data_IF_164520461912
#
_entry.id   IF_164520461912
#
_cell.length_a   1.000
_cell.length_b   1.000
_cell.length_c   1.000
_cell.angle_alpha   90.00
_cell.angle_beta   90.00
_cell.angle_gamma   90.00
#
_symmetry.space_group_name_H-M   'P 1'
#
loop_
_entity.id
_entity.type
_entity.pdbx_description
1 polymer ?
#
# COMPACT_ATOMS: atom_id res chain seq x y z
N UNK A 1 -42.75 1.25 38.23
CA UNK A 1 -42.13 2.08 37.16
C UNK A 1 -41.15 2.82 36.91
N UNK A 2 -39.71 2.03 36.89
CA UNK A 2 -38.90 2.54 36.85
C UNK A 2 -37.72 3.36 35.48
N UNK A 3 -38.05 4.33 35.60
CA UNK A 3 -37.58 5.26 34.32
C UNK A 3 -36.27 5.11 34.00
N UNK A 4 -35.89 4.45 32.92
CA UNK A 4 -34.55 4.71 32.97
C UNK A 4 -34.16 5.62 31.87
N UNK A 5 -33.78 6.57 32.32
CA UNK A 5 -32.90 7.76 32.05
C UNK A 5 -31.79 7.63 31.01
N UNK A 6 -31.88 7.50 30.16
CA UNK A 6 -30.76 6.93 29.26
C UNK A 6 -29.90 8.48 29.09
N UNK A 7 -28.89 8.46 29.73
CA UNK A 7 -28.38 9.33 29.96
C UNK A 7 -27.23 9.61 28.12
N UNK A 8 -28.12 10.62 27.27
CA UNK A 8 -26.95 10.80 26.12
C UNK A 8 -25.74 11.49 26.33
N UNK A 9 -24.74 10.45 26.75
CA UNK A 9 -23.21 10.88 26.95
C UNK A 9 -23.24 11.51 25.17
N UNK A 10 -23.32 12.49 24.99
CA UNK A 10 -22.54 13.21 24.09
C UNK A 10 -21.16 13.45 24.49
N UNK A 11 -20.71 12.45 23.92
CA UNK A 11 -19.57 12.78 23.34
C UNK A 11 -18.81 13.12 21.86
N UNK A 12 -18.60 14.42 22.02
CA UNK A 12 -18.68 14.74 20.66
C UNK A 12 -16.91 14.19 20.08
N UNK A 13 -16.32 13.46 20.50
CA UNK A 13 -15.07 12.35 19.83
C UNK A 13 -15.08 12.79 18.08
N UNK A 14 -14.09 13.68 17.84
CA UNK A 14 -13.78 13.83 16.84
C UNK A 14 -13.40 12.53 16.00
N UNK A 15 -14.48 11.62 15.07
CA UNK A 15 -14.34 10.39 14.23
C UNK A 15 -13.29 11.43 13.29
N UNK A 16 -12.44 10.54 13.25
CA UNK A 16 -11.64 11.12 12.17
C UNK A 16 -11.86 10.25 10.60
N UNK A 17 -12.26 10.71 10.31
CA UNK A 17 -12.77 10.06 9.15
C UNK A 17 -11.64 9.08 8.57
N UNK A 18 -11.78 7.87 7.65
CA UNK A 18 -11.00 7.18 6.72
C UNK A 18 -10.34 7.93 5.77
N UNK A 19 -11.32 9.23 5.07
CA UNK A 19 -11.06 9.80 4.30
C UNK A 19 -9.76 10.84 4.57
N UNK A 20 -9.82 11.28 5.89
CA UNK A 20 -9.28 12.32 6.45
C UNK A 20 -7.98 11.09 7.34
N UNK A 21 -7.61 10.06 7.35
CA UNK A 21 -6.47 9.48 7.23
C UNK A 21 -5.81 9.04 6.54
N UNK A 22 -6.72 9.04 5.27
CA UNK A 22 -5.84 8.56 4.28
C UNK A 22 -5.08 9.78 3.46
N UNK A 23 -5.56 11.21 3.38
CA UNK A 23 -4.87 12.29 2.96
C UNK A 23 -3.44 12.27 3.72
N UNK A 24 -3.91 12.16 5.61
CA UNK A 24 -2.74 12.47 6.16
C UNK A 24 -1.62 11.87 5.85
N UNK A 25 -1.83 10.60 5.59
CA UNK A 25 -1.21 8.93 5.47
C UNK A 25 -0.16 9.48 4.01
N UNK A 26 -1.16 10.03 2.58
CA UNK A 26 -0.29 10.28 1.42
C UNK A 26 0.52 11.58 1.93
N UNK A 27 0.14 12.70 2.58
CA UNK A 27 1.20 13.61 3.14
C UNK A 27 2.28 13.60 3.79
N UNK A 28 1.98 12.74 4.66
CA UNK A 28 3.00 12.33 5.65
C UNK A 28 4.04 11.25 5.12
N UNK A 29 3.56 10.55 4.11
CA UNK A 29 4.49 9.28 3.20
C UNK A 29 5.52 10.28 1.93
N UNK A 30 4.41 11.52 1.30
CA UNK A 30 5.28 12.24 0.90
C UNK A 30 6.22 13.50 1.45
N UNK A 31 5.99 13.80 2.38
CA UNK A 31 7.23 14.36 3.35
C UNK A 31 7.92 13.77 3.99
N UNK A 32 7.98 12.55 4.41
CA UNK A 32 8.75 11.06 4.24
C UNK A 32 9.76 11.42 3.18
N UNK A 33 9.61 10.84 1.61
CA UNK A 33 10.19 10.76 0.95
C UNK A 33 11.00 12.01 0.80
N UNK A 34 10.70 12.94 0.81
CA UNK A 34 11.08 14.35 0.27
C UNK A 34 12.15 15.01 1.37
N UNK A 35 11.90 15.02 2.67
CA UNK A 35 12.36 15.90 3.46
C UNK A 35 13.20 14.88 4.71
N UNK A 36 12.20 13.71 5.26
CA UNK A 36 12.95 12.79 6.31
C UNK A 36 14.28 11.91 5.82
N UNK A 37 13.80 11.41 4.62
CA UNK A 37 14.64 10.28 4.25
C UNK A 37 14.96 10.99 3.30
N UNK A 38 15.01 11.57 2.22
CA UNK A 38 15.58 12.73 1.30
C UNK A 38 15.71 11.70 -0.44
N UNK A 39 14.82 10.85 -0.09
CA UNK A 39 15.17 9.62 -1.06
C UNK A 39 14.83 9.87 -3.09
N UNK A 40 13.65 11.26 -2.54
CA UNK A 40 12.87 11.52 -3.47
C UNK A 40 12.14 10.62 -4.73
N UNK A 41 11.85 9.47 -4.19
CA UNK A 41 11.11 8.83 -5.06
C UNK A 41 10.36 9.16 -5.81
N UNK A 42 9.16 9.93 -4.92
CA UNK A 42 8.36 10.65 -6.11
C UNK A 42 8.40 11.41 -7.14
N UNK A 43 9.79 11.85 -7.15
CA UNK A 43 10.05 12.77 -8.14
C UNK A 43 10.70 11.99 -9.26
N UNK A 44 11.02 10.73 -9.27
CA UNK A 44 11.26 10.07 -10.49
C UNK A 44 10.33 9.31 -11.39
N UNK A 45 10.93 9.34 -12.58
CA UNK A 45 9.74 8.32 -13.67
C UNK A 45 10.21 6.73 -12.89
N UNK A 46 10.74 6.25 -12.48
CA UNK A 46 10.96 4.87 -12.27
C UNK A 46 10.23 4.40 -11.41
N UNK A 47 9.61 4.99 -10.30
CA UNK A 47 8.88 5.04 -9.20
C UNK A 47 7.57 5.12 -9.70
N UNK A 48 7.18 6.35 -10.79
CA UNK A 48 5.35 6.19 -11.41
C UNK A 48 5.79 4.90 -12.11
N UNK A 49 6.47 4.30 -12.51
CA UNK A 49 6.21 3.11 -13.72
C UNK A 49 5.78 1.99 -12.80
N UNK A 50 6.62 2.00 -11.51
CA UNK A 50 6.33 0.66 -10.84
C UNK A 50 5.59 0.46 -10.03
N UNK A 51 4.93 1.93 -9.75
CA UNK A 51 3.62 2.29 -9.00
C UNK A 51 2.68 2.05 -9.98
N UNK A 52 2.19 2.41 -11.03
CA UNK A 52 1.45 2.10 -11.95
C UNK A 52 1.51 0.48 -12.39
N UNK A 53 2.36 -0.65 -12.17
CA UNK A 53 2.26 -1.93 -12.34
C UNK A 53 1.51 -2.12 -10.54
N UNK A 54 2.46 -1.65 -9.49
CA UNK A 54 1.49 -2.00 -8.32
C UNK A 54 -0.26 -1.68 -8.18
N UNK A 55 -0.69 -0.91 -8.67
CA UNK A 55 -1.42 0.32 -8.92
C UNK A 55 -2.68 -0.69 -9.34
N UNK A 56 -2.51 -1.35 -10.90
CA UNK A 56 -3.10 -2.29 -11.50
C UNK A 56 -3.36 -3.35 -10.76
N UNK A 57 -2.40 -4.00 -9.93
CA UNK A 57 -2.74 -5.34 -9.27
C UNK A 57 -3.93 -5.06 -7.82
N UNK A 58 -3.38 -3.64 -7.38
CA UNK A 58 -4.04 -3.06 -6.61
C UNK A 58 -5.37 -2.94 -6.69
N UNK A 59 -6.13 -2.58 -7.79
CA UNK A 59 -7.31 -2.47 -8.19
C UNK A 59 -8.01 -3.58 -8.09
N UNK A 60 -7.22 -4.57 -8.98
CA UNK A 60 -8.07 -6.09 -9.38
C UNK A 60 -8.24 -6.64 -7.96
N UNK A 61 -6.74 -6.37 -6.65
CA UNK A 61 -6.71 -6.89 -5.29
C UNK A 61 -8.39 -6.45 -4.76
N UNK A 62 -8.54 -5.26 -4.69
CA UNK A 62 -9.10 -4.69 -4.10
C UNK A 62 -10.72 -4.58 -4.36
N UNK A 63 -10.98 -4.59 -5.94
CA UNK A 63 -12.06 -5.01 -6.52
C UNK A 63 -12.40 -6.29 -6.01
N UNK A 64 -12.20 -7.27 -6.37
CA UNK A 64 -11.93 -8.84 -5.42
C UNK A 64 -12.80 -8.36 -4.49
N UNK A 65 -11.92 -8.36 -3.04
CA UNK A 65 -11.95 -8.26 -2.06
C UNK A 65 -13.61 -7.62 -1.95
N UNK A 66 -13.95 -6.23 -2.86
CA UNK A 66 -14.95 -5.49 -1.98
C UNK A 66 -16.09 -6.14 -3.05
N UNK A 67 -15.91 -6.52 -4.27
CA UNK A 67 -16.99 -6.85 -5.11
C UNK A 67 -17.86 -8.27 -4.57
N UNK A 68 -16.94 -8.62 -3.80
CA UNK A 68 -17.03 -10.12 -3.43
C UNK A 68 -18.08 -10.40 -2.29
N UNK A 69 -17.98 -9.15 -1.98
CA UNK A 69 -18.35 -8.28 -0.12
C UNK A 69 -17.69 -8.43 1.00
N UNK A 70 -16.33 -9.53 0.47
CA UNK A 70 -15.46 -9.89 1.96
C UNK A 70 -15.07 -8.99 2.58
N UNK A 71 -14.92 -7.79 2.05
CA UNK A 71 -14.79 -6.46 3.00
C UNK A 71 -15.83 -5.33 2.44
N UNK A 72 -16.44 -5.00 3.75
CA UNK A 72 -17.93 -4.13 3.80
C UNK A 72 -17.33 -2.84 3.98
N UNK A 73 -17.74 -1.25 3.41
CA UNK A 73 -17.25 0.44 3.89
C UNK A 73 -18.81 0.47 4.48
N UNK A 74 -18.60 1.44 5.63
CA UNK A 74 -19.59 2.20 6.00
C UNK A 74 -19.41 3.84 5.61
N UNK A 75 -20.71 4.07 4.75
CA UNK A 75 -20.69 5.38 4.56
C UNK A 75 -20.53 6.77 5.22
N UNK A 76 -20.48 6.78 6.46
CA UNK A 76 -19.89 7.67 7.41
C UNK A 76 -18.73 7.75 7.69
N UNK A 77 -17.71 6.67 7.10
CA UNK A 77 -16.27 6.71 7.23
C UNK A 77 -15.35 6.92 5.45
N UNK A 78 -16.13 6.81 4.60
CA UNK A 78 -15.48 7.21 3.36
C UNK A 78 -15.89 8.11 2.35
N UNK A 79 -15.56 8.50 1.42
CA UNK A 79 -16.36 9.73 0.11
C UNK A 79 -17.26 8.46 -0.41
N UNK A 80 -18.43 8.41 -0.72
CA UNK A 80 -19.31 7.94 -1.24
C UNK A 80 -20.83 7.19 0.06
N UNK A 81 -21.27 6.13 -0.60
CA UNK A 81 -22.51 5.80 -0.25
C UNK A 81 -21.88 3.79 0.78
N UNK A 82 -22.49 3.46 1.94
CA UNK A 82 -21.99 2.09 2.45
C UNK A 82 -22.06 1.17 1.42
N UNK A 83 -21.12 0.04 1.74
CA UNK A 83 -21.67 -1.19 0.98
C UNK A 83 -22.88 -1.75 1.26
N UNK A 84 -23.65 -1.88 0.20
CA UNK A 84 -24.92 -2.49 0.18
C UNK A 84 -24.99 -4.10 0.54
N UNK A 85 -25.90 -4.00 1.54
CA UNK A 85 -25.99 -5.65 2.40
C UNK A 85 -26.34 -6.32 1.22
N UNK A 86 -27.05 -6.43 0.00
CA UNK A 86 -27.57 -7.81 -0.92
C UNK A 86 -26.88 -7.46 -2.32
N UNK A 87 -26.00 -7.22 -2.14
CA UNK A 87 -25.02 -6.80 -3.96
C UNK A 87 -23.81 -6.13 -3.60
N UNK A 88 -23.07 -6.29 -4.72
CA UNK A 88 -21.83 -5.54 -4.80
C UNK A 88 -22.00 -3.88 -4.94
N UNK A 89 -20.87 -3.57 -4.48
CA UNK A 89 -21.24 -1.70 -4.54
C UNK A 89 -21.02 -1.79 -5.89
N UNK A 90 -21.21 -0.26 -6.54
CA UNK A 90 -20.84 0.12 -7.78
C UNK A 90 -19.35 0.16 -8.31
N UNK A 91 -18.99 -0.31 -9.48
CA UNK A 91 -18.03 -0.67 -10.03
C UNK A 91 -17.06 0.80 -10.27
N UNK A 92 -18.06 1.77 -10.46
CA UNK A 92 -17.16 2.67 -10.72
C UNK A 92 -18.60 4.03 -10.53
N UNK A 93 -17.47 5.26 -9.94
CA UNK A 93 -18.83 6.04 -9.05
C UNK A 93 -18.66 6.13 -7.69
N UNK A 94 -19.78 7.38 -6.87
CA UNK A 94 -20.01 7.48 -5.68
C UNK A 94 -18.62 6.83 -4.59
N UNK A 95 -17.70 7.70 -5.05
CA UNK A 95 -16.06 7.51 -4.33
C UNK A 95 -15.32 6.62 -4.78
N UNK A 96 -15.54 5.63 -5.57
CA UNK A 96 -15.12 4.20 -5.69
C UNK A 96 -14.80 3.94 -7.24
N UNK A 97 -13.51 2.81 -7.21
CA UNK A 97 -12.96 3.21 -8.71
C UNK A 97 -12.84 1.16 -7.97
N UNK A 98 -13.27 0.65 -9.61
CA UNK A 98 -13.28 -1.04 -9.52
C UNK A 98 -13.91 -1.31 -8.51
N UNK A 99 -14.43 -1.24 -8.04
CA UNK A 99 -15.71 -1.55 -6.23
C UNK A 99 -14.59 -0.86 -5.40
N UNK A 100 -13.86 -0.51 -4.89
CA UNK A 100 -12.94 0.06 -3.76
C UNK A 100 -13.09 1.00 -3.50
N UNK A 101 -13.31 1.91 -2.33
CA UNK A 101 -13.04 3.18 -1.72
C UNK A 101 -11.79 3.60 -2.65
N UNK A 102 -11.78 4.99 -3.09
CA UNK A 102 -10.69 5.86 -3.27
C UNK A 102 -9.55 6.13 -2.30
N UNK A 103 -10.39 6.29 -0.98
CA UNK A 103 -9.20 6.10 0.23
C UNK A 103 -8.09 4.90 -0.02
N UNK A 104 -8.65 3.98 0.06
CA UNK A 104 -7.49 2.21 -0.59
C UNK A 104 -6.62 2.31 -1.18
N UNK A 105 -6.92 3.36 -2.15
CA UNK A 105 -5.95 3.78 -3.24
C UNK A 105 -4.81 4.33 -2.67
N UNK A 106 -5.39 5.74 -1.91
CA UNK A 106 -4.42 6.69 -1.49
C UNK A 106 -3.47 5.81 -0.38
N UNK A 107 -3.83 5.17 0.59
CA UNK A 107 -3.35 4.07 1.55
C UNK A 107 -2.24 3.19 0.63
N UNK A 108 -2.70 2.66 -0.52
CA UNK A 108 -1.73 1.74 -0.95
C UNK A 108 -0.28 2.54 -1.61
N UNK A 109 -0.97 3.86 -1.78
CA UNK A 109 0.29 4.74 -2.69
C UNK A 109 0.76 5.16 -1.39
N UNK A 110 0.63 5.75 -0.20
CA UNK A 110 1.45 5.79 1.04
C UNK A 110 2.36 4.47 1.45
N UNK A 111 1.65 3.34 1.28
CA UNK A 111 2.41 2.28 2.24
C UNK A 111 3.64 2.08 0.59
N UNK A 112 3.37 1.60 -0.58
CA UNK A 112 4.39 1.45 -1.58
C UNK A 112 5.26 2.71 -1.52
N UNK A 113 5.25 4.03 -1.21
CA UNK A 113 6.08 5.18 -1.13
C UNK A 113 6.58 4.71 -0.57
N UNK A 114 5.96 4.83 1.31
CA UNK A 114 6.83 4.89 2.35
C UNK A 114 8.03 3.21 2.55
N UNK A 115 7.16 2.29 2.09
CA UNK A 115 8.33 0.72 2.11
C UNK A 115 9.16 1.14 1.26
N UNK A 116 9.33 1.69 -0.40
CA UNK A 116 10.39 2.00 -0.83
C UNK A 116 11.30 2.97 -0.57
N UNK A 117 10.72 4.41 0.35
CA UNK A 117 11.77 4.99 0.63
C UNK A 117 12.69 4.82 1.61
N UNK A 118 12.20 3.52 3.10
CA UNK A 118 12.77 2.75 3.86
C UNK A 118 13.71 2.21 2.86
N UNK A 119 13.28 1.40 2.52
CA UNK A 119 14.24 0.07 1.62
C UNK A 119 15.57 0.92 1.21
N UNK A 120 15.09 1.90 0.23
CA UNK A 120 16.25 2.95 -0.38
C UNK A 120 17.22 3.77 1.12
N UNK A 121 16.45 3.94 2.44
CA UNK A 121 17.38 4.41 2.85
C UNK A 121 18.39 3.19 3.82
N UNK A 122 17.68 2.52 4.12
CA UNK A 122 18.58 1.27 4.95
C UNK A 122 19.67 0.84 3.71
N UNK A 123 19.22 0.49 2.31
CA UNK A 123 20.70 0.49 1.58
C UNK A 123 21.63 1.75 1.57
N UNK A 124 21.09 2.81 1.63
CA UNK A 124 22.00 3.65 2.01
C UNK A 124 23.09 3.48 3.26
N UNK A 125 22.11 2.89 4.42
CA UNK A 125 22.89 2.98 5.44
C UNK A 125 23.62 1.73 5.45
N UNK A 126 23.60 1.02 4.45
CA UNK A 126 24.73 -0.51 4.37
C UNK A 126 23.78 -1.73 5.09
N UNK A 127 22.99 -1.48 5.44
CA UNK A 127 21.77 -2.59 6.35
C UNK A 127 21.55 -3.38 4.82
N UNK A 128 22.11 -4.66 4.76
CA UNK A 128 21.68 -5.41 3.71
C UNK A 128 22.86 -5.40 2.53
N UNK A 129 23.62 -4.76 2.89
CA UNK A 129 24.58 -4.20 1.18
C UNK A 129 25.39 -6.12 1.39
N UNK A 130 25.30 -7.42 1.91
CA UNK A 130 25.75 -8.61 1.89
C UNK A 130 24.97 -9.22 1.11
N UNK A 131 25.35 -9.91 0.04
CA UNK A 131 24.85 -10.55 -1.34
C UNK A 131 24.63 -11.78 -0.67
N UNK A 132 23.30 -12.04 0.46
CA UNK A 132 23.34 -13.34 0.85
C UNK A 132 22.91 -14.81 -0.14
N UNK A 133 22.88 -14.68 -1.73
CA UNK A 133 23.56 -15.17 -2.64
C UNK A 133 24.83 -15.38 -2.91
N UNK A 134 25.12 -16.14 -3.31
CA UNK A 134 26.56 -16.79 -3.82
C UNK A 134 26.33 -16.05 -5.29
N UNK A 135 27.47 -16.46 -5.65
CA UNK A 135 27.68 -15.59 -7.43
C UNK A 135 26.58 -16.91 -8.21
N UNK A 136 25.79 -16.10 -9.09
CA UNK A 136 24.66 -17.31 -10.09
C UNK A 136 25.42 -18.10 -10.46
N UNK A 137 24.67 -19.31 -10.29
CA UNK A 137 24.95 -20.87 -10.51
C UNK A 137 25.86 -21.13 -12.23
N UNK A 138 25.46 -20.20 -13.01
CA UNK A 138 26.13 -20.25 -14.21
C UNK A 138 27.32 -19.73 -14.87
N UNK A 139 27.70 -18.70 -13.35
CA UNK A 139 29.24 -18.25 -13.20
C UNK A 139 29.86 -19.10 -13.22
N UNK A 140 29.62 -20.38 -11.95
CA UNK A 140 30.66 -21.76 -11.55
C UNK A 140 30.60 -22.58 -12.11
N UNK A 141 29.56 -22.83 -13.23
CA UNK A 141 29.41 -24.01 -14.09
C UNK A 141 30.87 -24.91 -14.69
N UNK A 142 31.25 -23.49 -15.80
CA UNK A 142 31.67 -23.46 -16.34
C UNK A 142 33.49 -23.33 -15.88
N UNK A 143 33.88 -22.90 -14.58
CA UNK A 143 34.77 -22.99 -14.11
C UNK A 143 35.91 -24.41 -13.58
N UNK A 144 34.71 -25.13 -12.74
CA UNK A 144 34.85 -26.44 -12.46
C UNK A 144 35.06 -27.62 -13.23
N UNK A 145 34.31 -27.57 -14.91
CA UNK A 145 34.61 -28.28 -15.50
C UNK A 145 36.96 -28.16 -16.46
N UNK A 146 36.49 -26.74 -15.99
CA UNK A 146 37.92 -26.06 -16.44
C UNK A 146 39.79 -26.34 -15.26
N UNK A 147 39.20 -26.66 -14.84
CA UNK A 147 40.09 -26.83 -13.72
C UNK A 147 40.43 -28.18 -13.10
N UNK A 148 38.86 -29.44 -13.94
CA UNK A 148 39.35 -30.62 -13.73
C UNK A 148 40.02 -31.01 -15.48
N UNK A 149 40.33 -30.48 -16.34
CA UNK A 149 41.00 -30.35 -17.56
C UNK A 149 42.66 -30.17 -17.76
N UNK A 150 42.81 -29.59 -16.37
CA UNK A 150 43.96 -29.23 -15.94
C UNK A 150 45.16 -29.53 -15.24
N UNK A 151 44.15 -30.40 -14.26
CA UNK A 151 44.87 -31.19 -13.37
C UNK A 151 44.81 -33.11 -13.66
N UNK A 152 44.48 -33.22 -15.25
CA UNK A 152 44.58 -34.53 -15.70
C UNK A 152 45.57 -34.88 -16.78
#
# INVERSE_FOLDING_TARGET
MVGWRRSRFSRSERVVTYTQLAVVAVLAAVVADLFVFRTRLVTRLAFWVSYAIIFFFQLITNGMFTGFGIVQYDGAAIIGSASPIDGPPPFLGDGRIAFAPFEDLMFGFSLVLLSLSLWVLFGRMGIARRPTAGPPMWRTWGRKDREAEIDG
#
